data_IF_129746398602
#
_entry.id   IF_129746398602
#
_cell.length_a   1.000
_cell.length_b   1.000
_cell.length_c   1.000
_cell.angle_alpha   90.00
_cell.angle_beta   90.00
_cell.angle_gamma   90.00
#
_symmetry.space_group_name_H-M   'P 1'
#
loop_
_entity.id
_entity.type
_entity.pdbx_description
1 polymer ?
#
# COMPACT_ATOMS: atom_id res chain seq x y z
N UNK A 1 -0.64 -9.81 10.21
CA UNK A 1 0.11 -8.33 9.63
C UNK A 1 0.25 -8.72 8.71
N UNK A 2 -0.02 -8.34 7.14
CA UNK A 2 0.33 -9.00 5.66
C UNK A 2 1.64 -8.08 5.23
N UNK A 3 2.07 -8.88 4.44
CA UNK A 3 3.80 -8.43 3.57
C UNK A 3 3.32 -8.08 2.49
N UNK A 4 4.77 -7.61 1.47
CA UNK A 4 4.55 -7.27 0.38
C UNK A 4 5.24 -8.54 -0.52
N UNK A 5 4.73 -8.74 -1.16
CA UNK A 5 5.30 -10.00 -2.37
C UNK A 5 6.63 -9.77 -3.29
N UNK A 6 6.30 -7.96 -3.96
CA UNK A 6 7.25 -7.51 -4.95
C UNK A 6 7.64 -6.32 -4.42
N UNK A 7 8.18 -5.75 -4.46
CA UNK A 7 8.90 -3.94 -4.65
C UNK A 7 7.66 -3.43 -5.62
N UNK A 8 7.06 -2.44 -4.89
CA UNK A 8 5.65 -2.01 -5.17
C UNK A 8 6.07 -0.49 -5.61
N UNK A 9 6.09 0.47 -6.38
CA UNK A 9 6.23 1.75 -6.50
C UNK A 9 5.02 2.53 -6.55
N UNK A 10 4.49 3.22 -5.47
CA UNK A 10 3.40 3.97 -4.98
C UNK A 10 3.38 5.11 -5.25
N UNK A 11 2.14 5.80 -5.39
CA UNK A 11 1.86 7.25 -5.60
C UNK A 11 0.70 7.58 -4.41
N UNK A 12 1.28 8.39 -3.58
CA UNK A 12 0.41 9.41 -2.18
C UNK A 12 0.43 10.31 -2.51
N UNK A 13 -1.08 10.53 -2.47
CA UNK A 13 -1.21 12.09 -2.54
C UNK A 13 -1.93 12.60 -0.81
N UNK A 14 -2.18 13.55 -0.03
CA UNK A 14 -2.40 13.26 1.32
C UNK A 14 -4.13 14.17 0.34
N UNK A 15 -4.78 15.07 -0.09
CA UNK A 15 -5.74 15.34 -0.26
C UNK A 15 -5.62 15.55 -1.60
N UNK A 16 -6.72 15.91 -2.59
CA UNK A 16 -7.09 16.05 -4.11
C UNK A 16 -6.56 17.66 -4.50
N UNK A 17 -5.53 18.01 -5.29
CA UNK A 17 -4.72 18.63 -5.66
C UNK A 17 -3.52 19.06 -4.85
N UNK A 18 -2.94 18.65 -3.87
CA UNK A 18 -1.65 18.12 -3.10
C UNK A 18 -0.75 17.82 -4.43
N UNK A 19 0.70 17.58 -4.23
CA UNK A 19 1.83 16.94 -4.68
C UNK A 19 1.45 15.66 -4.91
N UNK A 20 1.69 15.15 -5.26
CA UNK A 20 1.90 13.99 -5.29
C UNK A 20 3.04 12.85 -5.41
N UNK A 21 3.36 12.13 -4.28
CA UNK A 21 4.87 11.83 -3.56
C UNK A 21 4.88 10.51 -4.13
N UNK A 22 5.69 9.93 -4.37
CA UNK A 22 6.35 8.46 -5.02
C UNK A 22 6.90 8.09 -4.01
N UNK A 23 6.08 6.79 -3.27
CA UNK A 23 6.40 5.82 -2.17
C UNK A 23 6.88 4.53 -2.77
N UNK A 24 8.22 3.56 -1.92
CA UNK A 24 8.27 2.26 -2.80
C UNK A 24 8.15 1.47 -1.52
N UNK A 25 7.18 0.29 -1.45
CA UNK A 25 7.17 -0.92 -0.57
C UNK A 25 8.22 -1.69 -1.25
N UNK A 26 9.29 -2.19 -0.40
CA UNK A 26 9.91 -3.45 -0.76
C UNK A 26 9.09 -4.79 -0.76
N UNK A 27 9.84 -5.55 -1.24
CA UNK A 27 9.09 -7.38 -0.93
C UNK A 27 9.44 -7.46 0.48
N UNK A 28 8.64 -7.87 1.21
CA UNK A 28 8.70 -8.31 2.98
C UNK A 28 8.55 -7.37 3.53
N UNK A 29 8.06 -5.77 3.18
CA UNK A 29 7.47 -5.56 3.96
C UNK A 29 6.10 -5.55 4.41
N UNK A 30 6.00 -4.89 5.70
CA UNK A 30 5.08 -5.03 6.75
C UNK A 30 3.82 -3.89 6.48
N UNK A 31 2.90 -4.43 5.98
CA UNK A 31 1.19 -3.55 5.90
C UNK A 31 0.78 -4.13 6.93
N UNK A 32 -0.16 -3.14 7.40
CA UNK A 32 -1.93 -3.68 7.81
C UNK A 32 -2.88 -3.28 6.87
N UNK A 33 -3.51 -4.94 6.65
CA UNK A 33 -4.68 -4.13 5.77
C UNK A 33 -5.47 -3.67 6.70
N UNK A 34 -6.54 -2.91 6.21
CA UNK A 34 -7.37 -2.02 6.74
C UNK A 34 -8.95 -2.74 6.49
N UNK A 35 -8.57 -2.70 4.90
CA UNK A 35 -10.00 -3.06 4.21
C UNK A 35 -9.62 -4.05 3.11
N UNK A 36 -10.77 -4.88 2.48
CA UNK A 36 -10.71 -5.88 2.11
C UNK A 36 -11.47 -5.25 0.26
N UNK A 37 -11.23 -4.55 -0.74
CA UNK A 37 -11.95 -4.33 -1.95
C UNK A 37 -11.93 -6.05 -2.93
N UNK A 38 -12.76 -5.55 -4.03
CA UNK A 38 -12.89 -6.98 -4.94
C UNK A 38 -11.31 -6.80 -5.44
N UNK A 39 -10.89 -6.34 -5.87
CA UNK A 39 -9.48 -6.92 -6.30
C UNK A 39 -8.18 -6.15 -5.91
N UNK A 40 -8.34 -5.46 -4.65
CA UNK A 40 -7.25 -4.56 -3.87
C UNK A 40 -7.69 -4.62 -2.59
N UNK A 41 -6.47 -4.92 -1.43
CA UNK A 41 -6.75 -4.10 0.07
C UNK A 41 -6.11 -2.81 -0.03
N UNK A 42 -6.89 -2.22 0.80
CA UNK A 42 -6.85 -0.84 1.90
C UNK A 42 -5.51 -1.24 2.73
N UNK A 43 -4.37 -1.20 2.69
CA UNK A 43 -3.32 -1.56 3.08
C UNK A 43 -2.35 0.42 4.11
N UNK A 44 -1.80 -0.20 5.65
CA UNK A 44 -1.15 1.14 6.12
C UNK A 44 -0.04 0.40 6.04
N UNK A 45 0.61 1.18 5.85
CA UNK A 45 2.24 1.45 6.08
C UNK A 45 2.80 1.65 7.39
N UNK A 46 4.03 1.24 7.71
CA UNK A 46 4.40 1.50 9.21
C UNK A 46 4.39 3.41 9.77
N UNK A 47 4.74 4.03 8.88
CA UNK A 47 4.46 5.53 8.51
C UNK A 47 3.21 6.00 8.33
N UNK A 48 2.40 4.92 8.48
CA UNK A 48 0.81 5.22 8.46
C UNK A 48 -0.15 6.04 7.44
N UNK A 49 1.35 5.71 6.17
CA UNK A 49 0.34 6.33 5.01
C UNK A 49 -0.69 5.49 4.14
N UNK A 50 -1.87 5.59 3.50
CA UNK A 50 -2.87 4.78 2.96
C UNK A 50 -2.68 4.23 1.43
N UNK A 51 -2.42 3.09 1.17
CA UNK A 51 -2.64 2.65 -0.36
C UNK A 51 -3.74 1.79 -0.64
N UNK A 52 -4.16 1.82 -1.59
CA UNK A 52 -4.56 0.46 -2.20
C UNK A 52 -3.71 -0.51 -3.07
N UNK A 53 -3.49 -1.36 -2.83
CA UNK A 53 -2.26 -2.20 -3.16
C UNK A 53 -2.99 -3.57 -3.88
N UNK A 54 -3.39 -4.10 -4.60
CA UNK A 54 -3.34 -5.29 -5.49
C UNK A 54 -3.35 -6.14 -4.83
N UNK A 55 -4.37 -7.52 -5.14
CA UNK A 55 -4.37 -8.78 -4.00
C UNK A 55 -3.22 -9.14 -4.24
N UNK A 56 -2.64 -9.64 -5.66
CA UNK A 56 -1.70 -10.52 -6.33
C UNK A 56 -0.41 -9.92 -5.30
N UNK A 57 -0.42 -8.92 -4.61
CA UNK A 57 0.70 -8.10 -4.37
C UNK A 57 1.45 -7.79 -2.88
N UNK A 58 -0.32 -8.94 -1.98
CA UNK A 58 -0.07 -8.45 -0.92
C UNK A 58 -0.15 -10.24 -0.69
N UNK A 59 0.78 -10.89 0.36
CA UNK A 59 0.45 -12.02 1.25
C UNK A 59 -0.23 -11.96 2.64
N UNK A 60 -1.33 -11.91 2.72
CA UNK A 60 -2.14 -11.65 3.84
C UNK A 60 -2.16 -13.33 4.44
#
# INVERSE_FOLDING_TARGET
MATIKQTLNLKHQANLGDEIEEFSLGEGDEVTVLKEWADSFLCKNLDGLLFNIPKESVEA
#
